data_IF_557213580635
#
_entry.id   IF_557213580635
#
_cell.length_a   1.000
_cell.length_b   1.000
_cell.length_c   1.000
_cell.angle_alpha   90.00
_cell.angle_beta   90.00
_cell.angle_gamma   90.00
#
_symmetry.space_group_name_H-M   'P 1'
#
loop_
_entity.id
_entity.type
_entity.pdbx_description
1 polymer ?
#
# COMPACT_ATOMS: atom_id res chain seq x y z
N UNK A 1 -42.17 -3.39 -0.71
CA UNK A 1 -41.65 -2.02 -0.18
C UNK A 1 -40.69 -1.41 -0.89
N UNK A 2 -40.68 0.00 -1.46
CA UNK A 2 -39.25 0.51 -2.00
C UNK A 2 -38.53 1.14 -1.15
N UNK A 3 -37.34 0.61 -0.61
CA UNK A 3 -36.25 1.17 0.18
C UNK A 3 -36.03 2.86 -0.19
N UNK A 4 -36.45 3.43 1.18
CA UNK A 4 -36.62 4.85 1.05
C UNK A 4 -35.12 5.43 0.47
N UNK A 5 -35.70 6.23 -0.55
CA UNK A 5 -34.53 7.08 -1.43
C UNK A 5 -33.30 7.52 -0.40
N UNK A 6 -33.86 8.32 0.55
CA UNK A 6 -32.84 8.98 1.19
C UNK A 6 -31.87 7.49 1.95
N UNK A 7 -32.36 6.97 2.54
CA UNK A 7 -31.49 5.70 3.02
C UNK A 7 -30.72 5.25 1.96
N UNK A 8 -31.20 4.94 1.24
CA UNK A 8 -30.34 4.38 -0.27
C UNK A 8 -28.97 5.18 -0.61
N UNK A 9 -29.27 6.44 -0.72
CA UNK A 9 -28.23 7.45 -0.92
C UNK A 9 -27.73 7.73 0.22
N UNK A 10 -27.52 7.66 1.04
CA UNK A 10 -26.91 7.39 2.79
C UNK A 10 -26.01 6.45 2.50
N UNK A 11 -26.56 5.01 2.09
CA UNK A 11 -25.74 3.78 1.83
C UNK A 11 -24.68 3.81 1.15
N UNK A 12 -25.15 4.45 -0.20
CA UNK A 12 -23.98 4.49 -1.31
C UNK A 12 -23.29 5.15 -1.32
N UNK A 13 -23.10 6.11 -0.60
CA UNK A 13 -21.93 6.92 -0.13
C UNK A 13 -21.23 7.04 1.07
N UNK A 14 -21.99 6.13 1.82
CA UNK A 14 -20.79 5.20 3.00
C UNK A 14 -20.33 4.15 2.23
N UNK A 15 -21.02 4.13 1.15
CA UNK A 15 -20.01 2.36 0.51
C UNK A 15 -18.70 2.86 -0.52
N UNK A 16 -18.96 4.50 -1.10
CA UNK A 16 -17.72 4.80 -1.59
C UNK A 16 -16.57 5.03 -0.72
N UNK A 17 -16.87 5.88 0.30
CA UNK A 17 -16.17 6.46 1.36
C UNK A 17 -15.44 5.45 1.86
N UNK A 18 -15.96 4.56 2.82
CA UNK A 18 -15.55 3.17 2.85
C UNK A 18 -14.30 2.37 1.82
N UNK A 19 -15.11 2.34 0.68
CA UNK A 19 -14.03 1.69 -0.27
C UNK A 19 -12.81 2.19 -0.35
N UNK A 20 -12.91 3.90 -0.91
CA UNK A 20 -11.72 4.93 -0.67
C UNK A 20 -10.74 4.77 0.42
N UNK A 21 -11.46 4.74 1.95
CA UNK A 21 -10.44 4.53 3.11
C UNK A 21 -9.81 3.32 2.84
N UNK A 22 -10.61 2.01 2.38
CA UNK A 22 -9.89 0.84 2.54
C UNK A 22 -8.99 0.84 1.73
N UNK A 23 -9.00 1.34 0.28
CA UNK A 23 -7.71 1.71 -0.44
C UNK A 23 -6.60 2.19 0.04
N UNK A 24 -7.09 3.09 0.48
CA UNK A 24 -6.12 4.18 1.27
C UNK A 24 -5.17 3.49 1.96
N UNK A 25 -6.03 3.15 3.18
CA UNK A 25 -5.09 1.59 4.04
C UNK A 25 -4.52 0.59 3.32
N UNK A 26 -5.21 0.08 2.45
CA UNK A 26 -4.34 -1.30 1.97
C UNK A 26 -3.30 -0.86 1.21
N UNK A 27 -3.14 0.58 0.45
CA UNK A 27 -1.90 0.82 -0.45
C UNK A 27 -0.83 1.22 0.78
N UNK A 28 -0.94 2.09 2.00
CA UNK A 28 -0.52 2.45 3.29
C UNK A 28 0.34 1.41 4.10
N UNK A 29 -0.55 0.05 4.39
CA UNK A 29 0.02 -1.47 4.48
C UNK A 29 1.21 -2.09 3.72
N UNK A 30 0.67 -1.91 2.96
CA UNK A 30 1.27 -2.58 1.50
C UNK A 30 2.67 -2.02 1.05
N UNK A 31 3.24 -0.55 1.54
CA UNK A 31 3.78 0.14 1.23
C UNK A 31 4.64 -0.06 2.50
N UNK A 32 3.84 -0.23 3.46
CA UNK A 32 5.04 0.16 4.72
C UNK A 32 6.08 -1.89 5.28
N UNK A 33 4.98 -2.40 4.66
CA UNK A 33 5.74 -4.30 4.75
C UNK A 33 6.79 -4.22 3.75
N UNK A 34 6.36 -3.27 2.44
CA UNK A 34 7.79 -3.65 1.93
C UNK A 34 8.38 -2.98 2.33
N UNK A 35 8.61 -1.43 2.69
CA UNK A 35 9.70 -0.65 3.35
C UNK A 35 10.21 -1.38 4.28
N UNK A 36 10.03 -2.04 5.46
CA UNK A 36 10.11 -3.14 6.40
C UNK A 36 11.03 -4.24 6.09
N UNK A 37 10.32 -4.30 4.99
CA UNK A 37 10.98 -5.78 4.23
C UNK A 37 12.93 -5.69 3.60
N UNK A 38 12.36 -4.40 2.84
CA UNK A 38 13.80 -3.83 2.11
C UNK A 38 14.73 -3.17 2.88
N UNK A 39 14.63 -2.75 4.10
CA UNK A 39 15.39 -2.31 5.07
C UNK A 39 15.92 -3.78 6.23
N UNK A 40 15.04 -4.82 6.03
CA UNK A 40 16.16 -5.76 6.65
C UNK A 40 16.89 -6.54 5.77
N UNK A 41 16.55 -6.63 4.54
CA UNK A 41 17.49 -7.20 3.26
C UNK A 41 18.94 -6.41 3.63
N UNK A 42 19.09 -4.90 3.76
CA UNK A 42 20.26 -4.53 4.25
C UNK A 42 21.48 -5.07 5.05
N UNK A 43 20.27 -6.06 6.16
CA UNK A 43 20.58 -6.11 7.56
C UNK A 43 21.20 -7.68 7.03
N UNK A 44 20.74 -8.91 5.98
CA UNK A 44 20.77 -9.82 5.45
C UNK A 44 21.92 -10.37 5.60
N UNK A 45 22.70 -11.42 6.21
CA UNK A 45 23.86 -11.80 6.05
C UNK A 45 24.02 -12.43 4.39
N UNK A 46 25.59 -11.93 3.62
CA UNK A 46 25.33 -12.29 2.43
C UNK A 46 24.71 -11.06 1.32
N UNK A 47 24.07 -10.32 1.35
CA UNK A 47 23.49 -9.09 1.31
C UNK A 47 24.50 -8.51 1.14
N UNK A 48 25.10 -7.99 0.43
CA UNK A 48 26.37 -6.58 0.20
C UNK A 48 25.78 -5.72 -0.68
N UNK A 49 26.05 -4.19 -0.61
CA UNK A 49 25.84 -2.51 -0.96
C UNK A 49 25.62 -3.34 -2.54
N UNK A 50 26.74 -3.99 -3.58
CA UNK A 50 26.04 -4.56 -4.85
C UNK A 50 24.85 -4.92 -5.38
N UNK A 51 24.34 -5.64 -4.37
CA UNK A 51 23.01 -6.26 -4.10
C UNK A 51 21.54 -5.05 -4.30
N UNK A 52 21.81 -4.46 -3.32
CA UNK A 52 20.84 -3.59 -2.91
C UNK A 52 20.84 -2.37 -3.93
N UNK A 53 21.77 -2.27 -4.61
CA UNK A 53 21.81 -1.23 -5.74
C UNK A 53 21.05 -1.58 -7.36
N UNK A 54 21.72 -3.22 -7.42
CA UNK A 54 20.32 -3.78 -8.54
C UNK A 54 19.15 -3.55 -7.67
N UNK A 55 18.70 -4.10 -6.84
CA UNK A 55 17.52 -4.37 -6.30
C UNK A 55 16.77 -3.09 -6.60
N UNK A 56 17.42 -1.80 -5.97
CA UNK A 56 17.17 -0.56 -6.40
C UNK A 56 16.77 0.24 -7.77
N UNK A 57 17.69 -0.70 -8.70
CA UNK A 57 17.50 -0.55 -9.95
C UNK A 57 16.28 -1.38 -10.71
N UNK A 58 16.01 -2.56 -10.32
CA UNK A 58 14.92 -3.31 -10.74
C UNK A 58 13.59 -3.09 -10.81
N UNK A 59 13.25 -2.03 -9.14
CA UNK A 59 12.04 -2.18 -8.75
C UNK A 59 12.09 -0.58 -8.97
N UNK A 60 12.78 0.22 -9.42
CA UNK A 60 12.65 1.73 -9.55
C UNK A 60 13.48 2.28 -8.48
N UNK A 61 14.36 3.17 -8.24
CA UNK A 61 15.18 4.18 -7.62
C UNK A 61 13.91 5.44 -6.75
N UNK A 62 13.23 5.61 -7.42
CA UNK A 62 12.17 6.46 -7.30
C UNK A 62 11.31 5.89 -5.35
N UNK A 63 11.47 4.81 -5.42
CA UNK A 63 10.87 3.86 -4.59
C UNK A 63 11.66 4.20 -3.20
N UNK A 64 12.96 4.31 -3.36
CA UNK A 64 13.69 4.19 -2.29
C UNK A 64 14.25 5.40 -1.54
N UNK A 65 13.91 6.70 -1.67
CA UNK A 65 14.09 7.99 -1.39
C UNK A 65 13.60 8.24 -0.17
#
# INVERSE_FOLDING_TARGET
MAKNPVIQQAYERGKREGIEIGMQMGISKAIGFMQARLNKLAETPGIGPKTIEKFKKAFGEEYFK
#
